data_IF_865120666512
#
_entry.id   IF_865120666512
#
_cell.length_a   1.000
_cell.length_b   1.000
_cell.length_c   1.000
_cell.angle_alpha   90.00
_cell.angle_beta   90.00
_cell.angle_gamma   90.00
#
_symmetry.space_group_name_H-M   'P 1'
#
loop_
_entity.id
_entity.type
_entity.pdbx_description
1 polymer ?
#
# COMPACT_ATOMS: atom_id res chain seq x y z
N UNK A 1 42.56 31.13 9.48
CA UNK A 1 41.60 31.78 8.56
C UNK A 1 41.35 29.77 8.23
N UNK A 2 40.23 29.52 8.56
CA UNK A 2 39.37 28.49 8.50
C UNK A 2 39.21 28.22 6.93
N UNK A 3 39.54 27.54 6.03
CA UNK A 3 38.85 27.29 4.26
C UNK A 3 37.57 27.02 4.95
N UNK A 4 36.65 27.37 4.75
CA UNK A 4 34.83 26.58 4.51
C UNK A 4 34.87 25.81 3.30
N UNK A 5 35.36 24.83 3.21
CA UNK A 5 35.15 23.78 1.74
C UNK A 5 33.71 24.00 1.79
N UNK A 6 33.31 24.61 0.46
CA UNK A 6 32.23 24.35 0.04
C UNK A 6 31.81 23.21 0.00
N UNK A 7 30.93 22.64 0.10
CA UNK A 7 30.31 21.19 -0.10
C UNK A 7 30.64 20.93 -1.79
N UNK A 8 30.14 20.09 -2.41
CA UNK A 8 29.89 19.83 -3.51
C UNK A 8 28.37 19.81 -3.84
N UNK A 9 27.84 20.02 -5.09
CA UNK A 9 26.52 20.38 -5.22
C UNK A 9 25.77 18.51 -4.94
N UNK A 10 26.04 17.60 -5.34
CA UNK A 10 25.68 16.61 -4.69
C UNK A 10 25.38 16.37 -2.86
N UNK A 11 26.64 16.34 -2.43
CA UNK A 11 26.72 16.44 -0.92
C UNK A 11 26.03 16.94 -0.46
N UNK A 12 25.55 18.45 -0.94
CA UNK A 12 24.88 19.70 -0.07
C UNK A 12 23.25 18.76 -0.22
N UNK A 13 23.10 18.25 -1.56
CA UNK A 13 21.68 17.40 -1.68
C UNK A 13 21.21 16.44 -1.10
N UNK A 14 22.29 15.89 -0.49
CA UNK A 14 22.18 14.84 0.31
C UNK A 14 22.19 14.97 1.91
N UNK A 15 22.91 15.88 1.95
CA UNK A 15 22.65 17.12 3.71
C UNK A 15 21.36 17.28 3.84
N UNK A 16 20.70 18.40 2.85
CA UNK A 16 19.27 18.39 3.25
C UNK A 16 18.46 17.16 3.37
N UNK A 17 18.58 15.98 2.11
CA UNK A 17 17.20 15.06 2.59
C UNK A 17 17.66 14.43 4.04
N UNK A 18 18.84 14.17 4.24
CA UNK A 18 19.07 13.42 6.07
C UNK A 18 18.89 14.29 7.05
N UNK A 19 18.73 15.75 6.67
CA UNK A 19 18.32 16.83 7.73
C UNK A 19 17.03 16.64 7.96
N UNK A 20 15.82 16.91 6.62
CA UNK A 20 14.60 16.22 7.09
C UNK A 20 14.28 15.16 7.12
N UNK A 21 15.08 13.98 7.03
CA UNK A 21 14.73 12.81 7.68
C UNK A 21 15.10 12.65 9.07
N UNK A 22 16.13 12.96 9.64
CA UNK A 22 16.41 13.59 11.15
C UNK A 22 15.41 14.13 11.90
N UNK A 23 14.28 15.02 11.02
CA UNK A 23 13.73 15.35 11.66
C UNK A 23 12.01 14.60 12.08
N UNK A 24 12.54 14.21 10.83
CA UNK A 24 10.75 12.94 10.49
C UNK A 24 11.17 11.32 11.51
N UNK A 25 12.66 10.87 11.81
CA UNK A 25 13.05 10.22 12.70
C UNK A 25 12.33 9.83 14.06
N UNK A 26 11.73 11.07 14.97
CA UNK A 26 11.46 10.84 15.94
C UNK A 26 9.75 10.07 15.80
N UNK A 27 9.66 9.18 16.66
CA UNK A 27 8.37 8.45 16.39
C UNK A 27 7.09 9.74 16.68
N UNK A 28 7.49 10.63 17.68
CA UNK A 28 6.43 11.44 18.40
C UNK A 28 6.18 12.34 17.36
N UNK A 29 7.53 12.85 16.40
CA UNK A 29 7.70 13.92 15.61
C UNK A 29 6.92 13.33 14.49
N UNK A 30 6.77 12.26 14.05
CA UNK A 30 6.32 11.71 12.98
C UNK A 30 4.94 11.53 13.62
N UNK A 31 4.23 11.35 14.62
CA UNK A 31 2.74 11.09 14.74
C UNK A 31 2.22 12.44 14.74
N UNK A 32 2.73 13.42 15.25
CA UNK A 32 2.59 14.65 14.97
C UNK A 32 2.27 14.74 13.99
N UNK A 33 3.24 14.90 13.13
CA UNK A 33 2.63 15.08 11.37
C UNK A 33 1.86 14.34 10.56
N UNK A 34 2.04 12.96 10.65
CA UNK A 34 0.91 12.29 10.36
C UNK A 34 -0.61 12.52 10.57
N UNK A 35 -0.75 13.14 12.45
CA UNK A 35 -2.07 13.39 13.00
C UNK A 35 -2.29 14.68 12.12
N UNK A 36 -1.64 15.56 11.87
CA UNK A 36 -2.15 16.71 11.41
C UNK A 36 -2.10 16.80 9.69
N UNK A 37 -1.95 15.44 9.31
CA UNK A 37 -2.16 15.23 7.70
C UNK A 37 -3.87 14.75 7.30
N UNK A 38 -4.18 14.41 8.40
CA UNK A 38 -5.94 14.02 8.43
C UNK A 38 -6.46 15.66 9.16
N UNK A 39 -5.81 16.48 9.72
CA UNK A 39 -6.60 17.90 10.22
C UNK A 39 -5.61 18.57 11.01
N UNK A 40 -6.13 19.82 10.79
CA UNK A 40 -5.26 20.93 12.17
C UNK A 40 -6.09 20.67 13.64
N UNK A 41 -4.69 20.76 14.02
CA UNK A 41 -5.01 20.55 15.52
C UNK A 41 -4.72 20.99 17.27
N UNK A 42 -5.05 21.48 18.21
CA UNK A 42 -4.23 22.22 19.59
C UNK A 42 -3.24 21.85 19.63
N UNK A 43 -2.04 22.60 20.29
CA UNK A 43 -0.73 21.76 21.17
C UNK A 43 -1.09 20.97 22.07
N UNK A 44 -2.23 21.33 22.84
CA UNK A 44 -3.06 20.30 24.02
C UNK A 44 -3.65 18.85 23.28
N UNK A 45 -4.11 18.65 22.44
CA UNK A 45 -4.78 17.46 21.62
C UNK A 45 -3.25 16.61 20.47
N UNK A 46 -2.66 17.66 20.42
CA UNK A 46 -1.18 17.17 19.96
C UNK A 46 -0.25 16.28 21.34
N UNK A 47 -0.23 16.91 22.18
CA UNK A 47 0.86 16.36 23.51
C UNK A 47 -0.39 15.26 23.94
N UNK A 48 -1.14 14.92 23.95
CA UNK A 48 -1.74 13.60 24.49
C UNK A 48 -1.58 12.63 23.34
N UNK A 49 -1.66 12.55 22.16
CA UNK A 49 -1.23 11.97 20.91
C UNK A 49 -0.02 11.33 20.98
N UNK A 50 1.22 12.45 21.25
CA UNK A 50 2.21 12.63 21.09
C UNK A 50 3.25 11.42 22.55
N UNK A 51 2.21 11.33 23.19
CA UNK A 51 2.80 10.70 25.21
C UNK A 51 3.45 11.86 25.42
N UNK A 52 3.74 12.80 24.87
CA UNK A 52 4.83 14.12 25.65
C UNK A 52 4.43 14.94 26.56
N UNK A 53 4.78 15.72 27.41
CA UNK A 53 4.67 16.84 28.11
C UNK A 53 4.29 17.58 26.78
N UNK A 54 3.15 18.80 27.94
CA UNK A 54 2.95 20.21 26.87
C UNK A 54 4.36 20.59 26.12
N UNK A 55 5.06 20.88 26.81
CA UNK A 55 6.63 21.56 26.76
C UNK A 55 7.16 20.65 25.90
N UNK A 56 7.25 19.45 25.75
CA UNK A 56 8.19 18.92 24.95
C UNK A 56 7.07 18.54 23.34
N UNK A 57 6.13 18.65 23.43
CA UNK A 57 5.27 18.89 22.17
C UNK A 57 5.38 20.07 21.47
N UNK A 58 5.32 21.03 22.44
CA UNK A 58 5.53 22.61 22.19
C UNK A 58 7.24 22.93 21.64
N UNK A 59 7.94 22.17 21.94
CA UNK A 59 9.58 22.27 21.47
C UNK A 59 9.77 20.87 19.90
N UNK A 60 8.98 20.17 20.08
CA UNK A 60 8.77 19.76 18.43
C UNK A 60 7.92 19.89 17.58
N UNK A 61 6.77 20.76 18.15
CA UNK A 61 6.36 21.61 16.75
C UNK A 61 6.99 22.88 16.44
N UNK A 62 7.67 23.66 17.28
CA UNK A 62 8.54 24.65 16.81
C UNK A 62 9.68 24.05 15.83
N UNK A 63 10.29 22.87 16.41
CA UNK A 63 10.99 22.23 15.19
C UNK A 63 10.95 21.82 14.15
N UNK A 64 9.55 21.17 14.00
CA UNK A 64 8.47 20.51 12.66
C UNK A 64 8.42 22.10 11.62
N UNK A 65 8.05 23.22 12.84
CA UNK A 65 7.76 24.41 11.86
C UNK A 65 9.00 24.99 11.39
N UNK A 66 10.34 25.08 11.95
CA UNK A 66 11.41 25.59 11.69
C UNK A 66 11.84 24.60 10.31
N UNK A 67 11.75 23.37 9.85
CA UNK A 67 11.69 22.65 9.21
C UNK A 67 10.92 22.52 7.91
N UNK A 68 10.17 23.50 8.48
CA UNK A 68 8.98 23.83 6.94
C UNK A 68 7.86 22.57 6.58
N UNK A 69 7.75 21.40 7.57
CA UNK A 69 6.55 20.27 7.51
C UNK A 69 5.12 20.75 8.22
N UNK A 70 5.01 21.77 9.35
CA UNK A 70 3.79 22.77 9.79
C UNK A 70 3.82 23.84 10.08
N UNK A 71 2.64 24.63 10.34
CA UNK A 71 3.01 25.71 10.69
C UNK A 71 1.96 26.07 11.49
N UNK A 72 1.88 27.48 12.44
CA UNK A 72 0.83 27.70 13.32
C UNK A 72 0.00 28.62 12.51
N UNK A 73 -1.52 28.44 12.66
CA UNK A 73 -2.89 29.60 11.65
C UNK A 73 -2.94 30.44 13.08
N UNK A 74 -3.70 31.79 12.36
CA UNK A 74 -4.36 32.81 13.38
C UNK A 74 -4.79 32.32 14.41
N UNK A 75 -5.87 31.38 14.40
CA UNK A 75 -6.66 30.91 15.44
C UNK A 75 -5.88 29.33 16.72
N UNK A 76 -4.26 29.73 16.53
CA UNK A 76 -3.61 29.28 17.35
C UNK A 76 -3.54 27.38 17.03
N UNK A 77 -4.43 26.99 15.60
CA UNK A 77 -3.71 25.65 15.59
C UNK A 77 -2.70 25.37 14.48
N UNK A 78 -2.30 24.25 14.76
CA UNK A 78 -1.17 23.51 13.89
C UNK A 78 -1.61 23.05 12.70
N UNK A 79 -1.24 22.95 11.27
CA UNK A 79 -1.72 22.47 10.06
C UNK A 79 -0.39 21.96 9.45
N UNK A 80 -0.35 20.81 8.76
CA UNK A 80 0.74 20.43 7.98
C UNK A 80 0.87 21.35 6.98
N UNK A 81 2.47 21.83 6.49
CA UNK A 81 2.11 22.35 4.97
C UNK A 81 1.69 21.88 3.73
N UNK A 82 2.15 22.21 2.57
CA UNK A 82 1.60 21.55 1.43
C UNK A 82 3.29 20.84 1.37
N UNK A 83 4.56 21.54 1.81
CA UNK A 83 5.86 20.76 1.50
C UNK A 83 6.05 19.14 2.56
N UNK A 84 5.08 19.37 3.52
CA UNK A 84 5.10 17.98 4.73
C UNK A 84 4.17 17.58 4.66
N UNK A 85 3.49 17.50 3.36
CA UNK A 85 2.52 16.75 2.68
C UNK A 85 3.30 15.55 1.78
N UNK A 86 3.74 16.89 0.81
CA UNK A 86 4.36 16.38 -0.24
C UNK A 86 5.58 14.87 0.33
N UNK A 87 6.14 15.34 0.86
CA UNK A 87 7.30 14.40 2.03
C UNK A 87 6.39 13.05 3.02
N UNK A 88 5.16 13.29 3.38
CA UNK A 88 4.71 12.40 4.09
C UNK A 88 4.24 11.23 2.88
N UNK A 89 3.56 11.90 1.62
CA UNK A 89 3.32 10.75 1.05
C UNK A 89 4.27 10.00 0.21
N UNK A 90 5.34 10.12 0.39
CA UNK A 90 6.71 9.18 -0.27
C UNK A 90 6.71 8.12 0.92
N UNK A 91 6.37 8.63 2.36
CA UNK A 91 6.53 7.38 3.57
C UNK A 91 5.22 5.65 3.08
N UNK A 92 4.19 5.80 2.78
CA UNK A 92 3.83 4.41 2.14
C UNK A 92 4.45 3.89 1.36
N UNK A 93 5.47 3.70 0.87
CA UNK A 93 5.87 2.84 0.12
C UNK A 93 7.06 2.36 1.65
N UNK A 94 7.64 3.23 1.75
CA UNK A 94 8.48 2.74 3.33
C UNK A 94 8.19 1.98 4.36
N UNK A 95 7.20 2.77 4.42
CA UNK A 95 6.17 1.64 5.59
C UNK A 95 6.47 0.20 5.34
N UNK A 96 5.81 -0.13 4.01
CA UNK A 96 5.66 -1.23 3.68
C UNK A 96 6.66 -2.04 3.65
N UNK A 97 7.73 -1.97 2.90
CA UNK A 97 9.27 -1.95 2.77
C UNK A 97 9.33 -2.74 4.25
N UNK A 98 9.32 -1.85 5.27
CA UNK A 98 9.81 -1.94 6.61
C UNK A 98 8.96 -3.12 7.21
N UNK A 99 7.89 -3.41 6.81
CA UNK A 99 6.48 -4.00 7.40
C UNK A 99 7.50 -5.68 6.88
N UNK A 100 7.01 -5.15 5.50
CA UNK A 100 7.42 -6.98 5.40
C UNK A 100 8.75 -7.21 4.75
N UNK A 101 9.88 -6.57 5.53
CA UNK A 101 11.62 -6.52 5.29
C UNK A 101 11.90 -7.59 5.56
N UNK A 102 11.29 -8.89 5.79
CA UNK A 102 12.22 -10.32 5.55
C UNK A 102 11.63 -11.08 4.44
N UNK A 103 10.54 -10.63 3.58
CA UNK A 103 10.22 -10.62 2.46
C UNK A 103 11.00 -10.38 1.84
N UNK A 104 11.36 -8.91 1.63
CA UNK A 104 12.11 -8.17 0.55
C UNK A 104 13.85 -8.44 0.62
N UNK A 105 14.06 -9.34 1.82
CA UNK A 105 15.81 -9.31 2.28
C UNK A 105 15.98 -10.52 0.76
N UNK A 106 15.40 -11.50 0.30
CA UNK A 106 15.36 -12.61 -0.75
C UNK A 106 14.46 -12.38 -1.44
N UNK A 107 13.82 -11.32 -2.01
CA UNK A 107 13.13 -10.96 -3.02
C UNK A 107 13.43 -9.74 -3.47
N UNK A 108 14.01 -8.93 -4.87
CA UNK A 108 14.47 -8.54 -5.23
C UNK A 108 12.87 -7.65 -6.42
N UNK A 109 12.61 -6.60 -6.53
CA UNK A 109 11.54 -5.55 -7.49
C UNK A 109 12.01 -5.75 -8.65
N UNK A 110 13.66 -5.64 -9.46
CA UNK A 110 13.57 -4.92 -10.23
C UNK A 110 13.06 -5.64 -11.30
N UNK A 111 12.60 -6.69 -11.29
CA UNK A 111 11.64 -7.46 -12.48
C UNK A 111 9.82 -6.71 -12.93
N UNK A 112 9.78 -5.54 -12.06
CA UNK A 112 8.65 -4.64 -11.88
C UNK A 112 8.71 -3.06 -12.96
N UNK A 113 7.91 -3.22 -13.75
CA UNK A 113 8.32 -1.99 -14.04
C UNK A 113 8.31 -0.95 -12.94
N UNK A 114 9.26 -0.13 -13.17
CA UNK A 114 9.11 1.27 -12.11
C UNK A 114 7.84 1.96 -11.70
N UNK A 115 6.79 2.60 -12.17
CA UNK A 115 5.64 2.90 -12.33
C UNK A 115 4.99 2.21 -10.66
N UNK A 116 5.40 0.78 -10.72
CA UNK A 116 4.89 -0.48 -10.03
C UNK A 116 5.64 -0.24 -8.51
N UNK A 117 6.85 0.02 -8.49
CA UNK A 117 7.73 0.09 -7.29
C UNK A 117 7.63 1.76 -6.86
N UNK A 118 7.71 2.34 -7.37
CA UNK A 118 7.07 3.89 -7.12
C UNK A 118 5.53 4.08 -6.08
N UNK A 119 5.00 2.72 -6.62
CA UNK A 119 3.42 2.65 -5.86
C UNK A 119 3.02 1.51 -4.88
N UNK A 120 4.41 1.06 -5.16
CA UNK A 120 4.53 -0.27 -3.71
C UNK A 120 3.88 0.15 -2.13
N UNK A 121 3.54 1.51 -2.15
CA UNK A 121 3.23 1.82 -0.65
C UNK A 121 1.15 1.97 -0.98
N UNK A 122 0.54 1.21 -2.52
CA UNK A 122 -0.58 0.89 -2.33
C UNK A 122 -0.85 -0.35 -2.10
N UNK A 123 -0.25 -1.21 -1.30
CA UNK A 123 0.22 -2.46 -0.59
C UNK A 123 0.03 -2.63 0.61
N UNK A 124 -0.27 -1.13 1.31
CA UNK A 124 0.52 -1.09 2.75
C UNK A 124 -1.31 -2.03 3.62
N UNK A 125 -2.25 -2.01 2.90
CA UNK A 125 -3.55 -2.26 3.54
C UNK A 125 -3.59 -3.95 2.78
N UNK A 126 -2.97 -4.24 2.25
CA UNK A 126 -3.07 -5.14 1.90
C UNK A 126 -1.94 -6.54 3.29
N UNK A 127 -2.28 -7.82 3.67
CA UNK A 127 -1.65 -9.03 4.01
C UNK A 127 -1.04 -9.87 3.64
N UNK A 128 0.66 -10.03 3.71
CA UNK A 128 1.41 -10.78 3.41
C UNK A 128 1.02 -12.16 4.18
N UNK A 129 0.60 -13.39 3.21
CA UNK A 129 0.31 -14.63 4.15
C UNK A 129 1.23 -15.77 3.41
N UNK A 130 1.78 -16.92 4.59
CA UNK A 130 2.85 -17.82 4.06
C UNK A 130 2.00 -19.26 3.47
N UNK A 131 0.69 -18.99 3.50
CA UNK A 131 0.23 -20.37 3.19
C UNK A 131 -0.51 -20.45 1.93
N UNK A 132 -0.50 -21.07 0.90
CA UNK A 132 -1.29 -21.16 -0.28
C UNK A 132 -2.76 -21.08 0.37
N UNK A 133 -3.46 -21.81 1.12
CA UNK A 133 -4.53 -22.36 1.88
C UNK A 133 -4.74 -20.58 2.26
N UNK A 134 -4.46 -19.71 2.68
CA UNK A 134 -5.36 -18.72 3.52
C UNK A 134 -5.33 -17.52 1.78
N UNK A 135 -4.40 -17.64 0.95
CA UNK A 135 -4.85 -17.64 -0.48
C UNK A 135 -5.76 -17.58 -1.16
N UNK A 136 -5.95 -19.06 -0.77
CA UNK A 136 -7.82 -19.71 -1.58
C UNK A 136 -8.27 -19.35 -1.39
N UNK A 137 -8.38 -19.82 0.01
CA UNK A 137 -9.39 -18.69 1.41
C UNK A 137 -10.41 -17.06 0.73
N UNK A 138 -9.36 -16.31 0.85
CA UNK A 138 -9.26 -15.14 0.66
C UNK A 138 -10.04 -14.68 -1.41
N UNK A 139 -9.09 -15.62 -2.29
CA UNK A 139 -9.87 -16.03 -3.32
C UNK A 139 -11.20 -16.31 -3.20
N UNK A 140 -11.60 -17.36 -2.57
CA UNK A 140 -13.22 -17.81 -2.50
C UNK A 140 -14.03 -16.37 -2.15
N UNK A 141 -13.52 -15.73 -1.15
CA UNK A 141 -14.26 -14.29 -0.66
C UNK A 141 -14.42 -13.43 -1.15
N UNK A 142 -13.53 -13.15 -2.43
CA UNK A 142 -13.63 -11.98 -3.14
C UNK A 142 -14.53 -12.42 -4.52
N UNK A 143 -14.29 -13.74 -4.59
CA UNK A 143 -15.54 -13.96 -5.73
C UNK A 143 -16.89 -14.09 -5.56
N UNK A 144 -17.30 -14.68 -3.97
CA UNK A 144 -18.35 -14.73 -3.89
C UNK A 144 -18.69 -12.78 -3.25
N UNK A 145 -18.23 -12.48 -3.25
CA UNK A 145 -18.63 -10.95 -2.74
C UNK A 145 -19.00 -9.76 -3.83
N UNK A 146 -18.49 -10.36 -5.29
CA UNK A 146 -18.48 -9.99 -6.48
C UNK A 146 -19.70 -9.74 -7.30
N UNK A 147 -20.84 -8.10 -7.21
CA UNK A 147 -21.61 -8.22 -7.67
C UNK A 147 -21.95 -7.74 -8.84
N UNK A 148 -20.40 -6.50 -9.47
CA UNK A 148 -20.48 -6.51 -11.01
C UNK A 148 -19.71 -6.53 -11.42
N UNK A 149 -18.85 -7.73 -11.06
CA UNK A 149 -17.66 -8.64 -11.66
C UNK A 149 -17.14 -8.98 -11.01
N UNK A 150 -16.30 -10.27 -11.84
CA UNK A 150 -15.28 -10.95 -11.15
C UNK A 150 -14.36 -11.30 -12.02
N UNK A 151 -12.84 -11.10 -11.73
CA UNK A 151 -11.93 -10.99 -12.89
C UNK A 151 -10.89 -12.03 -12.01
N UNK A 152 -10.39 -13.26 -12.77
CA UNK A 152 -9.76 -14.31 -12.03
C UNK A 152 -8.43 -14.24 -13.09
N UNK A 153 -7.20 -14.46 -12.41
CA UNK A 153 -5.90 -15.40 -13.75
C UNK A 153 -5.48 -16.03 -12.50
N UNK A 154 -5.38 -17.47 -12.97
CA UNK A 154 -4.80 -18.69 -11.61
C UNK A 154 -3.90 -19.28 -13.14
N UNK A 155 -2.35 -19.72 -11.95
CA UNK A 155 -1.65 -20.90 -12.58
C UNK A 155 -2.51 -22.17 -12.43
N UNK A 156 -3.28 -22.38 -11.51
CA UNK A 156 -3.47 -23.66 -11.09
C UNK A 156 -5.29 -23.58 -10.68
N UNK A 157 -6.12 -24.06 -11.18
CA UNK A 157 -7.33 -24.75 -10.91
C UNK A 157 -7.39 -24.61 -9.84
N UNK A 158 -7.89 -24.05 -8.25
CA UNK A 158 -8.75 -24.11 -7.49
C UNK A 158 -8.95 -25.77 -7.46
N UNK A 159 -8.59 -26.22 -6.01
CA UNK A 159 -8.89 -27.61 -5.85
C UNK A 159 -10.22 -27.87 -5.77
N UNK A 160 -11.10 -28.24 -6.60
CA UNK A 160 -12.02 -28.66 -6.30
C UNK A 160 -13.21 -27.51 -5.50
N UNK A 161 -13.52 -26.53 -6.21
CA UNK A 161 -14.71 -25.55 -6.17
C UNK A 161 -16.30 -26.67 -6.15
N UNK A 162 -16.86 -26.53 -5.19
CA UNK A 162 -18.21 -26.93 -5.21
C UNK A 162 -19.32 -26.40 -6.46
N UNK A 163 -19.21 -27.20 -7.43
CA UNK A 163 -19.65 -26.20 -8.60
C UNK A 163 -19.69 -24.67 -8.59
N UNK A 164 -18.87 -24.57 -9.52
CA UNK A 164 -18.12 -23.21 -9.61
C UNK A 164 -19.62 -22.14 -9.59
N UNK A 165 -20.90 -22.06 -10.50
CA UNK A 165 -22.00 -21.51 -10.52
C UNK A 165 -22.31 -20.90 -8.49
N UNK A 166 -22.34 -21.96 -8.03
CA UNK A 166 -22.78 -21.92 -6.34
C UNK A 166 -22.36 -20.81 -5.61
N UNK A 167 -21.25 -20.38 -6.00
CA UNK A 167 -20.16 -19.37 -5.21
C UNK A 167 -20.27 -18.06 -5.97
N UNK A 168 -21.04 -17.90 -6.70
CA UNK A 168 -20.94 -16.81 -7.21
C UNK A 168 -22.41 -16.19 -6.77
N UNK A 169 -22.70 -15.01 -6.28
CA UNK A 169 -23.81 -14.29 -5.84
C UNK A 169 -24.93 -14.45 -6.49
N UNK A 170 -25.11 -14.30 -7.89
CA UNK A 170 -25.38 -14.16 -9.13
C UNK A 170 -24.71 -14.88 -10.41
N UNK A 171 -25.36 -15.68 -11.37
CA UNK A 171 -25.02 -16.61 -12.57
C UNK A 171 -24.96 -15.45 -13.75
N UNK A 172 -25.49 -14.39 -13.43
CA UNK A 172 -25.31 -13.25 -14.52
C UNK A 172 -24.52 -12.37 -14.45
N UNK A 173 -23.55 -12.14 -13.53
CA UNK A 173 -22.62 -11.16 -13.11
C UNK A 173 -21.06 -11.77 -14.23
N UNK A 174 -20.54 -10.86 -15.14
CA UNK A 174 -19.67 -10.54 -15.96
C UNK A 174 -18.53 -11.55 -14.90
N UNK A 175 -18.09 -12.97 -15.73
CA UNK A 175 -16.55 -13.43 -15.19
C UNK A 175 -15.60 -13.58 -16.08
N UNK A 176 -14.46 -12.90 -16.04
CA UNK A 176 -13.31 -13.32 -16.84
C UNK A 176 -12.06 -13.69 -16.39
N UNK A 177 -11.64 -15.24 -17.17
CA UNK A 177 -10.85 -16.03 -16.55
C UNK A 177 -9.36 -15.96 -17.48
N UNK A 178 -8.22 -15.60 -16.66
CA UNK A 178 -7.08 -16.05 -17.49
C UNK A 178 -6.36 -17.47 -17.14
N UNK A 179 -6.56 -18.40 -17.99
CA UNK A 179 -5.79 -19.97 -17.38
C UNK A 179 -4.92 -20.23 -17.87
N UNK A 180 -3.64 -21.03 -16.75
CA UNK A 180 -2.80 -21.69 -17.65
C UNK A 180 -3.07 -22.37 -18.71
N UNK A 181 -2.86 -22.74 -19.72
CA UNK A 181 -3.06 -24.15 -20.75
C UNK A 181 -3.11 -25.59 -20.47
N UNK A 182 -2.26 -25.53 -19.02
CA UNK A 182 -2.35 -27.11 -18.43
C UNK A 182 -3.71 -27.23 -17.59
N UNK A 183 -4.62 -26.12 -17.49
CA UNK A 183 -5.53 -26.42 -17.08
C UNK A 183 -6.72 -27.21 -17.65
N UNK A 184 -7.38 -28.30 -17.18
CA UNK A 184 -7.94 -29.07 -18.09
C UNK A 184 -9.28 -28.30 -18.75
N UNK A 185 -9.86 -28.65 -20.10
CA UNK A 185 -10.29 -28.07 -20.88
C UNK A 185 -11.94 -28.16 -20.00
N UNK A 186 -12.37 -29.68 -19.60
CA UNK A 186 -13.10 -30.43 -19.43
C UNK A 186 -13.72 -29.32 -18.31
N UNK A 187 -12.76 -29.03 -17.27
CA UNK A 187 -13.39 -27.82 -16.56
C UNK A 187 -13.72 -26.41 -16.42
N UNK A 188 -13.11 -25.22 -17.81
CA UNK A 188 -13.01 -24.71 -18.22
C UNK A 188 -14.84 -24.49 -18.77
N UNK A 189 -15.01 -25.63 -19.78
CA UNK A 189 -16.04 -25.89 -20.01
C UNK A 189 -16.98 -25.82 -19.08
N UNK A 190 -17.42 -26.63 -18.26
CA UNK A 190 -18.15 -26.47 -16.87
C UNK A 190 -18.09 -25.12 -16.22
N UNK A 191 -17.06 -24.22 -16.33
CA UNK A 191 -16.93 -22.54 -15.58
C UNK A 191 -17.71 -21.98 -16.95
N UNK A 192 -17.63 -21.93 -18.00
CA UNK A 192 -18.46 -21.16 -19.12
C UNK A 192 -19.91 -22.22 -19.41
N UNK A 193 -20.50 -22.91 -18.95
CA UNK A 193 -21.72 -23.33 -18.87
C UNK A 193 -22.65 -23.23 -17.21
N UNK A 194 -21.94 -22.74 -16.31
CA UNK A 194 -22.56 -22.92 -15.09
C UNK A 194 -22.76 -21.18 -14.47
N UNK A 195 -22.25 -20.46 -15.47
CA UNK A 195 -22.52 -18.67 -15.69
C UNK A 195 -22.38 -18.10 -17.09
N UNK A 196 -23.61 -17.34 -17.19
CA UNK A 196 -24.23 -17.15 -18.32
C UNK A 196 -22.78 -15.95 -19.01
N UNK A 197 -22.40 -15.23 -18.53
CA UNK A 197 -21.15 -14.39 -18.48
C UNK A 197 -19.95 -14.50 -18.54
N UNK A 198 -19.55 -15.69 -19.39
CA UNK A 198 -18.38 -16.00 -19.07
C UNK A 198 -17.25 -15.59 -20.57
N UNK A 199 -15.96 -15.38 -20.11
CA UNK A 199 -15.02 -14.91 -20.94
C UNK A 199 -14.10 -16.04 -20.12
N UNK A 200 -13.23 -16.83 -21.11
CA UNK A 200 -12.05 -17.78 -20.72
C UNK A 200 -11.01 -17.89 -21.73
N UNK A 201 -9.92 -16.98 -21.56
CA UNK A 201 -8.46 -16.81 -21.82
C UNK A 201 -7.43 -17.37 -21.45
N UNK A 202 -6.45 -18.15 -22.47
CA UNK A 202 -5.65 -18.99 -22.05
C UNK A 202 -4.42 -19.04 -22.63
N UNK A 203 -3.07 -18.68 -21.40
CA UNK A 203 -1.92 -18.41 -22.06
C UNK A 203 -1.37 -19.95 -21.66
N UNK A 204 0.14 -19.58 -22.54
CA UNK A 204 1.49 -20.78 -22.58
C UNK A 204 1.54 -21.09 -20.79
N UNK A 205 1.83 -19.64 -20.02
CA UNK A 205 2.09 -19.74 -18.81
C UNK A 205 1.76 -18.71 -17.83
N UNK A 206 1.02 -18.91 -16.82
CA UNK A 206 0.68 -18.48 -15.96
C UNK A 206 1.59 -18.49 -14.76
N UNK A 207 1.84 -17.65 -13.66
CA UNK A 207 2.67 -17.90 -12.42
C UNK A 207 2.50 -17.49 -11.29
N UNK A 208 0.89 -16.89 -11.22
CA UNK A 208 0.39 -15.98 -10.28
C UNK A 208 -0.79 -16.87 -9.99
N UNK A 209 -1.59 -16.38 -9.22
CA UNK A 209 -3.15 -16.88 -8.73
C UNK A 209 -3.27 -15.18 -8.21
N UNK A 210 -4.40 -14.65 -8.67
CA UNK A 210 -5.06 -13.32 -8.36
C UNK A 210 -6.50 -13.32 -8.60
N UNK A 211 -7.61 -12.77 -7.99
CA UNK A 211 -9.13 -12.60 -8.46
C UNK A 211 -9.41 -11.43 -7.80
N UNK A 212 -10.21 -10.53 -8.64
CA UNK A 212 -10.33 -8.92 -8.06
C UNK A 212 -12.20 -9.00 -8.65
N UNK A 213 -12.58 -8.17 -7.49
CA UNK A 213 -13.92 -8.22 -7.32
C UNK A 213 -14.67 -6.71 -7.66
N UNK A 214 -15.91 -6.05 -8.12
CA UNK A 214 -16.39 -5.02 -7.16
C UNK A 214 -17.75 -5.56 -6.86
N UNK A 215 -17.93 -5.07 -5.65
CA UNK A 215 -19.06 -5.15 -4.79
C UNK A 215 -20.22 -4.00 -4.55
#
# INVERSE_FOLDING_TARGET
>A
MKVKTELQPVERCLTNVSEVLFELISPERFAIVNELSLGRQRLTELSKLSKHTVQECSRDLNRLSEAGFVRKDSNGLFEITPFGRAVLSLFPGLKFLVKERHYFLSHDLSFLPRQFIERIGELSEGKAVNHASLVLDHIREVVSKGREYVWLISDRMMPRWPGIGSSYPSKDIPVRMIADQTIDRAILSEAGTALSRTEIGVLPRVSVAMAINES
#
